data_IF_761264044752
#
_entry.id   IF_761264044752
#
_cell.length_a   1.000
_cell.length_b   1.000
_cell.length_c   1.000
_cell.angle_alpha   90.00
_cell.angle_beta   90.00
_cell.angle_gamma   90.00
#
_symmetry.space_group_name_H-M   'P 1'
#
loop_
_entity.id
_entity.type
_entity.pdbx_description
1 polymer ?
#
# COMPACT_ATOMS: atom_id res chain seq x y z
N UNK A 1 22.55 -2.10 -4.92
CA UNK A 1 22.95 -0.95 -4.69
C UNK A 1 22.68 0.36 -4.77
N UNK A 2 21.97 1.01 -5.81
CA UNK A 2 21.21 1.76 -6.11
C UNK A 2 19.83 1.89 -5.02
N UNK A 3 19.52 1.76 -4.22
CA UNK A 3 18.74 1.55 -3.71
C UNK A 3 19.14 2.37 -2.15
N UNK A 4 20.30 1.60 -1.78
CA UNK A 4 20.50 1.65 -0.19
C UNK A 4 21.30 3.31 -0.37
N UNK A 5 21.70 3.85 -1.59
CA UNK A 5 22.29 5.55 -2.07
C UNK A 5 20.78 5.86 -1.64
N UNK A 6 19.53 6.33 -1.91
CA UNK A 6 18.85 6.41 -1.80
C UNK A 6 18.00 7.04 -0.85
N UNK A 7 18.53 5.75 0.44
CA UNK A 7 17.43 5.74 1.68
C UNK A 7 18.55 7.02 2.35
N UNK A 8 19.89 7.31 2.20
CA UNK A 8 20.73 7.61 2.97
C UNK A 8 20.57 9.37 2.72
N UNK A 9 20.24 9.59 1.18
CA UNK A 9 20.38 10.87 0.66
C UNK A 9 19.09 11.47 1.37
N UNK A 10 18.31 10.49 0.93
CA UNK A 10 16.36 11.01 2.08
C UNK A 10 16.58 11.44 3.48
N UNK A 11 17.27 10.68 4.50
CA UNK A 11 17.37 11.10 5.72
C UNK A 11 18.36 11.69 5.87
N UNK A 12 19.33 11.83 5.10
CA UNK A 12 20.32 13.62 5.17
C UNK A 12 19.55 14.55 4.60
N UNK A 13 18.59 14.78 3.85
CA UNK A 13 18.16 15.93 3.42
C UNK A 13 16.93 16.23 4.92
N UNK A 14 16.36 15.11 5.38
CA UNK A 14 15.27 15.40 6.35
C UNK A 14 16.43 15.92 7.71
N UNK A 15 17.22 15.61 8.03
CA UNK A 15 18.27 15.83 8.90
C UNK A 15 18.36 17.49 8.81
N UNK A 16 18.67 18.19 7.35
CA UNK A 16 19.02 19.45 7.19
C UNK A 16 17.64 19.86 7.65
N UNK A 17 16.54 19.80 7.16
CA UNK A 17 15.60 20.16 7.35
C UNK A 17 15.13 20.21 8.83
N UNK A 18 15.29 19.70 9.54
CA UNK A 18 15.17 19.75 11.01
C UNK A 18 13.70 19.03 11.36
N UNK A 19 12.74 19.84 11.98
CA UNK A 19 11.48 19.79 12.08
C UNK A 19 10.41 19.56 10.96
N UNK A 20 9.90 18.15 10.73
CA UNK A 20 9.25 17.78 9.88
C UNK A 20 7.85 17.82 10.64
N UNK A 21 6.66 19.01 10.42
CA UNK A 21 5.40 19.03 11.14
C UNK A 21 4.69 18.41 10.35
N UNK A 22 4.31 18.55 9.22
CA UNK A 22 3.27 17.84 8.15
C UNK A 22 3.87 17.18 7.25
N UNK A 23 2.65 16.74 6.12
CA UNK A 23 3.06 15.60 4.72
C UNK A 23 3.59 16.85 3.63
N UNK A 24 3.72 18.01 3.79
CA UNK A 24 4.50 19.16 2.60
C UNK A 24 5.61 19.19 3.17
N UNK A 25 6.03 19.35 4.23
CA UNK A 25 7.49 19.12 5.08
C UNK A 25 7.94 18.28 3.94
N UNK A 26 7.78 17.41 4.89
CA UNK A 26 8.09 15.44 4.22
C UNK A 26 8.49 15.85 2.72
N UNK A 27 7.18 16.03 1.81
CA UNK A 27 7.47 15.72 0.59
C UNK A 27 8.56 16.88 0.08
N UNK A 28 8.68 18.23 0.59
CA UNK A 28 9.68 18.97 0.45
C UNK A 28 11.46 18.62 0.52
N UNK A 29 11.38 18.07 1.34
CA UNK A 29 12.05 17.16 2.05
C UNK A 29 13.22 16.24 1.30
N UNK A 30 11.79 15.29 0.83
CA UNK A 30 12.35 14.26 -0.25
C UNK A 30 12.99 14.50 -1.69
N UNK A 31 12.09 15.52 -2.03
CA UNK A 31 12.28 16.22 -3.10
C UNK A 31 13.28 17.34 -3.18
N UNK A 32 14.14 17.40 -2.67
CA UNK A 32 15.38 18.25 -2.30
C UNK A 32 16.79 17.39 -1.54
N UNK A 33 15.97 16.13 -1.68
CA UNK A 33 17.40 15.11 -1.57
C UNK A 33 18.11 14.58 -2.67
N UNK A 34 17.39 15.09 -4.05
CA UNK A 34 18.61 14.66 -5.25
C UNK A 34 17.25 15.34 -5.56
N UNK A 35 18.34 15.78 -7.41
CA UNK A 35 17.99 16.37 -8.49
C UNK A 35 16.66 15.33 -9.36
N UNK A 36 17.39 14.32 -8.97
CA UNK A 36 16.41 13.30 -9.95
C UNK A 36 14.93 12.40 -8.84
N UNK A 37 15.18 12.77 -7.72
CA UNK A 37 13.83 12.19 -7.10
C UNK A 37 12.35 12.59 -7.75
N UNK A 38 11.64 11.60 -7.92
CA UNK A 38 9.91 12.46 -7.94
C UNK A 38 9.36 11.84 -6.95
N UNK A 39 8.77 13.16 -6.45
CA UNK A 39 7.75 12.46 -5.23
C UNK A 39 6.64 12.14 -5.53
N UNK A 40 5.61 10.72 -5.63
CA UNK A 40 4.32 10.72 -5.85
C UNK A 40 3.73 10.80 -4.82
N UNK A 41 2.87 12.30 -5.05
CA UNK A 41 2.00 12.30 -3.76
C UNK A 41 0.86 11.81 -4.02
N UNK A 42 0.43 10.78 -2.78
CA UNK A 42 -0.67 10.00 -2.67
C UNK A 42 -2.02 10.86 -2.85
N UNK A 43 -2.47 11.38 -4.34
CA UNK A 43 -3.44 12.07 -4.23
C UNK A 43 -5.16 11.25 -4.39
N UNK A 44 -5.97 11.39 -4.30
CA UNK A 44 -7.27 10.57 -4.30
C UNK A 44 -7.52 10.17 -5.66
N UNK A 45 -7.15 10.80 -6.71
CA UNK A 45 -6.66 10.07 -8.54
C UNK A 45 -6.12 9.02 -8.30
N UNK A 46 -5.35 8.89 -7.37
CA UNK A 46 -4.07 7.48 -7.41
C UNK A 46 -4.89 6.51 -6.19
N UNK A 47 -5.26 6.53 -5.57
CA UNK A 47 -6.10 6.02 -5.09
C UNK A 47 -7.16 4.79 -6.09
N UNK A 48 -6.94 3.06 -5.66
CA UNK A 48 -7.66 2.43 -6.48
C UNK A 48 -7.91 1.45 -5.71
N UNK A 49 -9.25 0.85 -6.03
CA UNK A 49 -9.82 -0.32 -5.10
C UNK A 49 -9.75 -1.68 -6.28
N UNK A 50 -8.99 -2.68 -6.21
CA UNK A 50 -8.69 -4.07 -6.25
C UNK A 50 -9.43 -4.88 -5.87
N UNK A 51 -10.43 -5.64 -6.50
CA UNK A 51 -11.28 -6.59 -6.54
C UNK A 51 -10.35 -7.69 -6.52
N UNK A 52 -10.33 -8.89 -5.54
CA UNK A 52 -10.32 -9.78 -5.73
C UNK A 52 -10.90 -10.79 -6.57
N UNK A 53 -10.06 -10.97 -7.28
CA UNK A 53 -10.19 -11.92 -8.36
C UNK A 53 -10.25 -13.38 -8.74
N UNK A 54 -10.49 -14.11 -7.18
CA UNK A 54 -9.67 -15.06 -6.90
C UNK A 54 -11.01 -16.14 -6.86
N UNK A 55 -10.75 -17.36 -7.68
CA UNK A 55 -11.71 -18.58 -7.17
C UNK A 55 -11.68 -18.67 -6.35
N UNK A 56 -12.73 -18.93 -5.05
CA UNK A 56 -12.87 -19.59 -4.38
C UNK A 56 -13.38 -21.55 -4.16
N UNK A 57 -14.02 -20.92 -5.26
CA UNK A 57 -14.61 -22.93 -6.11
C UNK A 57 -12.66 -23.03 -6.39
N UNK A 58 -12.39 -23.19 -7.39
CA UNK A 58 -10.76 -22.96 -7.69
C UNK A 58 -9.82 -23.50 -6.47
N UNK A 59 -9.64 -23.03 -5.70
CA UNK A 59 -8.47 -22.87 -4.78
C UNK A 59 -9.42 -23.85 -3.62
N UNK A 60 -10.52 -24.25 -3.42
CA UNK A 60 -11.41 -25.41 -2.19
C UNK A 60 -10.85 -26.57 -3.37
N UNK A 61 -10.33 -26.65 -4.76
CA UNK A 61 -10.34 -27.72 -5.22
C UNK A 61 -8.45 -28.24 -5.23
N UNK A 62 -7.97 -27.49 -5.42
CA UNK A 62 -6.53 -27.03 -4.75
C UNK A 62 -5.63 -28.20 -3.77
N UNK A 63 -5.42 -29.36 -3.59
CA UNK A 63 -5.55 -29.93 -2.31
C UNK A 63 -3.46 -30.54 -3.24
N UNK A 64 -2.99 -29.93 -1.55
CA UNK A 64 -3.36 -29.20 -0.48
C UNK A 64 -3.47 -27.81 -0.53
N UNK A 65 -4.37 -27.16 0.06
CA UNK A 65 -5.01 -25.72 0.17
C UNK A 65 -3.62 -25.13 0.18
N UNK A 66 -3.14 -23.83 -0.87
CA UNK A 66 -2.05 -23.02 -0.63
C UNK A 66 -2.62 -22.02 0.52
N UNK A 67 -0.92 -22.10 1.49
CA UNK A 67 -1.34 -21.04 2.32
C UNK A 67 -0.24 -19.69 2.22
N UNK A 68 -0.25 -18.37 2.13
CA UNK A 68 0.64 -17.40 1.66
C UNK A 68 1.81 -17.77 2.42
N UNK A 69 1.53 -18.20 3.79
CA UNK A 69 2.48 -18.27 5.05
C UNK A 69 3.73 -19.87 4.91
N UNK A 70 3.06 -20.58 3.81
CA UNK A 70 3.82 -21.27 3.40
C UNK A 70 4.49 -21.24 2.31
N UNK A 71 4.38 -20.35 1.40
CA UNK A 71 4.81 -19.78 0.53
C UNK A 71 6.30 -19.72 0.51
N UNK A 72 7.09 -19.89 -0.11
CA UNK A 72 9.04 -19.88 0.14
C UNK A 72 9.30 -19.06 -1.20
N UNK A 73 8.96 -19.36 -2.38
CA UNK A 73 9.08 -18.97 -3.48
C UNK A 73 7.74 -18.98 -4.74
N UNK A 74 7.63 -17.43 -5.33
CA UNK A 74 6.53 -17.89 -6.30
C UNK A 74 6.96 -17.04 -7.60
N UNK A 75 6.63 -18.12 -8.37
CA UNK A 75 6.78 -17.89 -9.76
C UNK A 75 6.00 -17.44 -10.82
N UNK A 76 5.92 -16.22 -11.17
CA UNK A 76 5.00 -15.90 -12.13
C UNK A 76 5.42 -15.43 -13.81
N UNK A 77 4.66 -16.04 -14.70
CA UNK A 77 6.08 -16.25 -16.17
C UNK A 77 4.64 -14.90 -17.01
N UNK A 78 5.61 -14.15 -17.70
CA UNK A 78 4.80 -13.43 -18.55
C UNK A 78 3.82 -14.48 -19.73
N UNK A 79 2.80 -13.78 -19.38
CA UNK A 79 1.93 -14.47 -20.95
C UNK A 79 1.07 -15.15 -20.35
N UNK A 80 1.37 -15.74 -19.01
CA UNK A 80 0.74 -16.77 -18.37
C UNK A 80 -0.18 -16.78 -16.85
N UNK A 81 -1.46 -16.86 -16.89
CA UNK A 81 -1.95 -16.48 -15.79
C UNK A 81 -2.47 -17.59 -14.59
N UNK A 82 -1.45 -18.21 -14.43
CA UNK A 82 -1.25 -19.28 -13.60
C UNK A 82 0.40 -19.17 -12.36
N UNK A 83 0.30 -18.71 -11.31
CA UNK A 83 1.61 -19.04 -10.57
C UNK A 83 1.95 -20.26 -10.16
N UNK A 84 3.18 -20.60 -10.19
CA UNK A 84 4.19 -21.57 -9.38
C UNK A 84 4.18 -21.51 -8.00
N UNK A 85 4.44 -21.85 -7.09
CA UNK A 85 4.94 -22.03 -5.57
C UNK A 85 5.49 -22.30 -5.31
N UNK A 86 6.44 -22.73 -4.50
CA UNK A 86 7.73 -23.20 -3.48
C UNK A 86 7.92 -23.51 -1.96
N UNK A 87 7.81 -24.58 -1.45
CA UNK A 87 7.48 -24.42 0.44
C UNK A 87 9.07 -24.58 0.64
N UNK A 88 9.87 -24.92 -0.31
CA UNK A 88 11.26 -25.08 0.07
C UNK A 88 12.28 -24.39 -1.03
N UNK A 89 13.13 -23.45 -0.56
CA UNK A 89 14.44 -23.53 -1.66
C UNK A 89 15.15 -24.42 -2.63
N UNK A 90 14.93 -25.83 -1.76
CA UNK A 90 15.39 -26.75 -2.79
C UNK A 90 14.75 -27.44 -3.90
N UNK A 91 13.61 -27.33 -3.69
CA UNK A 91 12.43 -27.46 -4.92
C UNK A 91 12.87 -27.14 -6.19
N UNK A 92 12.68 -28.07 -7.26
CA UNK A 92 13.41 -28.00 -8.22
C UNK A 92 12.01 -26.95 -9.63
N UNK A 93 10.74 -27.64 -9.35
CA UNK A 93 9.36 -27.00 -9.54
C UNK A 93 8.79 -27.04 -8.86
N UNK A 94 7.73 -26.17 -8.06
CA UNK A 94 6.42 -25.81 -7.52
C UNK A 94 5.59 -26.88 -8.26
N UNK A 95 4.16 -26.40 -7.50
CA UNK A 95 2.48 -26.93 -8.33
C UNK A 95 2.24 -25.30 -9.03
N UNK A 96 1.72 -25.64 -10.46
CA UNK A 96 1.62 -24.53 -11.17
C UNK A 96 0.20 -24.57 -10.73
N UNK A 97 -0.78 -23.63 -9.92
CA UNK A 97 -1.96 -23.20 -9.56
C UNK A 97 -2.80 -22.13 -10.84
N UNK A 98 -4.12 -22.49 -10.83
CA UNK A 98 -4.90 -21.21 -11.60
C UNK A 98 -5.51 -21.09 -10.71
N UNK A 99 -5.36 -19.90 -10.27
CA UNK A 99 -6.67 -19.06 -9.02
C UNK A 99 -7.80 -18.16 -9.41
N UNK A 100 -7.04 -17.68 -10.64
CA UNK A 100 -8.49 -16.33 -11.47
C UNK A 100 -9.65 -17.07 -11.65
N UNK A 101 -10.57 -16.65 -11.31
CA UNK A 101 -12.35 -16.48 -11.66
C UNK A 101 -12.59 -16.57 -12.97
N UNK A 102 -13.39 -17.29 -13.76
CA UNK A 102 -13.64 -17.68 -15.29
C UNK A 102 -13.74 -16.21 -15.73
N UNK A 103 -14.26 -14.96 -15.55
CA UNK A 103 -14.72 -13.65 -15.62
C UNK A 103 -13.18 -12.89 -16.16
N UNK A 104 -12.72 -13.42 -15.19
CA UNK A 104 -10.99 -12.36 -15.27
C UNK A 104 -10.06 -13.65 -16.16
N UNK A 105 -10.29 -14.42 -16.26
CA UNK A 105 -9.46 -15.84 -17.37
C UNK A 105 -10.22 -15.33 -18.67
N UNK A 106 -11.26 -14.79 -18.89
CA UNK A 106 -11.75 -15.17 -20.33
C UNK A 106 -11.81 -13.17 -20.85
N UNK A 107 -11.93 -12.53 -19.85
CA UNK A 107 -12.02 -10.83 -20.50
C UNK A 107 -11.09 -10.72 -19.87
N UNK A 108 -9.95 -10.76 -19.25
CA UNK A 108 -8.88 -10.45 -18.31
C UNK A 108 -9.14 -9.35 -17.09
N UNK A 109 -7.75 -8.85 -16.79
CA UNK A 109 -7.82 -8.84 -15.42
C UNK A 109 -8.70 -6.87 -15.39
N UNK A 110 -10.03 -7.00 -15.08
CA UNK A 110 -10.19 -5.13 -15.11
C UNK A 110 -9.21 -4.19 -14.61
N UNK A 111 -9.06 -3.28 -15.23
CA UNK A 111 -8.07 -1.86 -14.43
C UNK A 111 -9.01 -1.90 -13.57
N UNK A 112 -8.30 -1.49 -11.75
CA UNK A 112 -9.14 -0.98 -10.62
C UNK A 112 -9.62 0.10 -11.06
N UNK A 113 -11.22 0.41 -10.17
CA UNK A 113 -11.79 1.15 -10.50
C UNK A 113 -10.99 2.64 -9.06
N UNK A 114 -10.97 3.82 -9.46
CA UNK A 114 -10.66 4.83 -8.58
C UNK A 114 -11.40 4.79 -7.35
N UNK A 115 -10.56 5.20 -5.89
CA UNK A 115 -11.24 5.16 -4.57
C UNK A 115 -11.95 6.74 -4.70
N UNK A 116 -12.84 7.19 -4.90
CA UNK A 116 -13.36 8.27 -4.92
C UNK A 116 -13.19 9.60 -3.10
N UNK A 117 -13.50 8.26 -2.41
CA UNK A 117 -13.87 8.96 -1.09
C UNK A 117 -12.17 8.56 -0.55
N UNK A 118 -11.48 9.62 0.30
CA UNK A 118 -10.67 8.93 1.59
C UNK A 118 -11.06 8.01 2.61
N UNK A 119 -10.01 7.55 3.32
CA UNK A 119 -10.17 6.92 4.67
C UNK A 119 -10.11 8.17 5.58
N UNK A 120 -11.14 7.97 5.93
CA UNK A 120 -11.81 9.00 7.50
C UNK A 120 -10.81 8.54 8.49
N UNK A 121 -10.51 8.80 9.66
CA UNK A 121 -10.11 8.70 10.68
C UNK A 121 -11.46 8.58 12.16
N UNK A 122 -11.21 7.90 13.07
CA UNK A 122 -12.05 8.18 14.04
C UNK A 122 -11.87 9.02 15.26
N UNK A 123 -12.59 9.96 15.25
CA UNK A 123 -13.07 11.53 15.89
C UNK A 123 -12.17 11.03 17.52
N UNK A 124 -12.29 9.90 17.74
CA UNK A 124 -11.56 9.32 19.15
C UNK A 124 -9.79 9.51 18.47
N UNK A 125 -9.61 9.10 17.49
CA UNK A 125 -7.96 8.43 16.88
C UNK A 125 -7.73 10.08 16.41
N UNK A 126 -8.54 11.07 15.99
CA UNK A 126 -8.20 12.32 15.84
C UNK A 126 -7.74 13.22 17.06
N UNK A 127 -8.41 13.09 18.12
CA UNK A 127 -8.26 13.71 19.27
C UNK A 127 -7.30 12.91 19.94
N UNK A 128 -6.73 11.52 19.72
CA UNK A 128 -5.51 11.52 20.52
C UNK A 128 -4.48 11.89 19.69
N UNK A 129 -4.00 11.97 18.61
CA UNK A 129 -3.40 12.57 17.57
C UNK A 129 -3.25 14.15 17.85
N UNK A 130 -4.53 14.60 18.04
CA UNK A 130 -4.06 16.58 18.69
C UNK A 130 -3.16 16.58 20.06
N UNK A 131 -3.82 15.74 20.91
CA UNK A 131 -3.79 15.77 21.93
C UNK A 131 -1.95 15.73 22.13
N UNK A 132 -1.56 14.51 21.52
CA UNK A 132 -0.10 14.46 21.21
C UNK A 132 0.70 14.88 20.53
N UNK A 133 0.28 15.61 19.66
CA UNK A 133 1.06 16.85 18.41
C UNK A 133 0.99 17.95 19.24
N UNK A 134 -0.43 18.53 19.71
CA UNK A 134 -0.53 19.93 19.69
C UNK A 134 0.91 20.56 20.56
N UNK A 135 1.64 19.78 21.78
CA UNK A 135 2.47 19.96 22.44
C UNK A 135 4.04 20.48 21.68
N UNK A 136 4.07 19.68 20.41
CA UNK A 136 4.90 19.46 19.75
C UNK A 136 5.14 20.45 18.48
N UNK A 137 3.90 20.43 17.89
CA UNK A 137 3.55 21.35 16.60
C UNK A 137 3.36 22.81 16.67
N UNK A 138 3.95 23.81 15.97
CA UNK A 138 3.68 25.41 16.10
C UNK A 138 2.06 25.32 16.00
N UNK A 139 1.37 26.42 16.88
CA UNK A 139 -0.17 26.79 16.60
C UNK A 139 -0.76 26.80 14.97
N UNK A 140 0.28 27.76 14.24
CA UNK A 140 -0.05 27.99 13.10
C UNK A 140 -0.11 26.62 11.72
N UNK A 141 0.25 25.58 12.27
CA UNK A 141 1.07 24.19 11.80
C UNK A 141 -0.14 23.03 12.08
N UNK A 142 -1.66 23.24 13.53
CA UNK A 142 -2.12 22.51 13.61
C UNK A 142 -3.03 22.65 12.87
N UNK A 143 -3.39 23.57 12.00
CA UNK A 143 -4.82 24.09 11.35
C UNK A 143 -4.58 22.44 10.17
N UNK A 144 -3.74 22.23 9.75
CA UNK A 144 -3.77 20.92 9.15
C UNK A 144 -4.61 19.80 9.57
N UNK A 145 -4.10 19.35 10.70
CA UNK A 145 -4.43 18.24 11.92
C UNK A 145 -5.88 18.45 12.28
N UNK A 146 -6.01 19.57 12.91
CA UNK A 146 -8.01 20.08 12.65
C UNK A 146 -8.97 19.66 11.68
N UNK A 147 -8.51 19.91 10.23
CA UNK A 147 -8.44 19.92 9.33
C UNK A 147 -9.16 18.90 8.80
N UNK A 148 -8.49 17.59 9.34
CA UNK A 148 -8.80 16.10 9.21
C UNK A 148 -10.17 15.58 8.60
N UNK A 149 -10.21 14.55 7.86
CA UNK A 149 -12.08 14.02 7.29
C UNK A 149 -12.07 13.42 8.65
N UNK A 150 -13.34 13.48 9.51
CA UNK A 150 -13.42 12.55 10.84
C UNK A 150 -14.40 11.49 10.18
N UNK A 151 -14.72 10.30 10.66
CA UNK A 151 -15.69 9.38 10.24
C UNK A 151 -17.03 10.17 11.12
N UNK A 152 -18.14 10.48 10.18
CA UNK A 152 -19.30 10.93 10.97
C UNK A 152 -20.05 9.52 11.26
N UNK A 153 -20.08 8.02 10.67
CA UNK A 153 -20.74 7.39 11.31
C UNK A 153 -19.72 5.74 10.90
N UNK A 154 -19.79 5.43 12.46
CA UNK A 154 -18.95 3.96 12.40
C UNK A 154 -19.56 2.95 12.29
N UNK A 155 -20.65 2.90 11.91
CA UNK A 155 -21.25 1.28 10.94
C UNK A 155 -20.92 0.67 9.81
N UNK A 156 -19.57 1.73 9.11
CA UNK A 156 -19.34 0.78 7.86
C UNK A 156 -18.08 0.27 7.92
N UNK A 157 -17.32 -0.02 9.37
CA UNK A 157 -16.30 -0.71 9.24
C UNK A 157 -16.54 -2.09 9.46
N UNK A 158 -17.31 -2.46 8.61
CA UNK A 158 -17.03 -4.65 8.46
C UNK A 158 -15.83 -4.72 8.00
N UNK A 159 -15.35 -5.96 8.26
CA UNK A 159 -13.79 -6.29 8.49
C UNK A 159 -13.07 -7.12 7.06
N UNK A 160 -14.32 -6.03 5.84
CA UNK A 160 -13.49 -6.48 4.80
C UNK A 160 -12.83 -5.46 4.03
N UNK A 161 -12.37 -4.63 4.94
CA UNK A 161 -11.24 -4.16 4.20
C UNK A 161 -9.38 -4.16 4.99
N UNK A 162 -9.13 -5.12 4.89
CA UNK A 162 -8.16 -5.70 4.84
C UNK A 162 -7.20 -5.54 3.13
N UNK A 163 -7.41 -4.02 2.40
CA UNK A 163 -6.53 -3.51 1.65
C UNK A 163 -5.46 -3.76 2.18
N UNK A 164 -4.68 -4.56 1.38
CA UNK A 164 -3.27 -4.60 1.10
C UNK A 164 -2.76 -3.68 1.11
N UNK A 165 -2.26 -2.27 1.50
CA UNK A 165 -1.37 -0.89 1.15
C UNK A 165 -0.51 -1.50 0.88
N UNK A 166 -0.12 -2.09 -0.72
CA UNK A 166 1.18 -2.04 -1.04
C UNK A 166 1.49 -0.72 -1.27
N UNK A 167 2.28 0.21 -0.81
CA UNK A 167 3.50 1.28 -1.09
C UNK A 167 3.96 0.84 -1.76
N UNK A 168 4.09 0.64 -3.14
CA UNK A 168 5.29 0.65 -4.03
C UNK A 168 5.64 1.78 -4.22
N UNK A 169 6.75 2.09 -3.23
CA UNK A 169 7.70 3.13 -3.56
C UNK A 169 8.34 2.90 -5.14
N UNK A 170 7.78 2.83 -6.38
CA UNK A 170 8.04 3.08 -7.54
C UNK A 170 9.63 3.84 -7.52
N UNK A 171 10.67 3.42 -7.44
CA UNK A 171 11.61 3.80 -7.74
C UNK A 171 11.80 3.59 -9.48
N UNK A 172 11.59 4.55 -9.65
CA UNK A 172 12.35 4.72 -11.43
C UNK A 172 13.17 5.18 -11.27
#
# INVERSE_FOLDING_TARGET
MAALMHFITIEASLKRKGRVYDFADFVDAVQKARRTSNVIQMTLKKMFVWRDGTSQYKLNKIIPRPYLSEMVQVTFSRGHNTLTYETSFEEESGPEINILNAHDHKDGIRKPKNQLQHKEISSERKRTLLNKLSPIIPPLRLLFWDTLPEIVNEELLTDEQNVFFCSLIVFL
#
